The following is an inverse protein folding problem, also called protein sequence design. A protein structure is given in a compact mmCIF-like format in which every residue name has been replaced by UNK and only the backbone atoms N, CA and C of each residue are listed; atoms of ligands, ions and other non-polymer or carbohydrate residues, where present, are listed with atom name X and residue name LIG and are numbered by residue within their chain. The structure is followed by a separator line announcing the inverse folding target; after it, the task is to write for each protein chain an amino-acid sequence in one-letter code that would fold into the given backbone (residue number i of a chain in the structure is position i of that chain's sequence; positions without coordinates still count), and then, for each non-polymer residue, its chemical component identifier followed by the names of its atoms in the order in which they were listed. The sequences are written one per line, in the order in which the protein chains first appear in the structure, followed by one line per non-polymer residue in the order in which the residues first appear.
data_IF_267239001846
#
_entry.id   IF_267239001846
#
_cell.length_a   1.000
_cell.length_b   1.000
_cell.length_c   1.000
_cell.angle_alpha   90.00
_cell.angle_beta   90.00
_cell.angle_gamma   90.00
#
_symmetry.space_group_name_H-M   'P 1'
#
loop_
_entity.id
_entity.type
_entity.pdbx_description
1 polymer ?
#
# COMPACT_ATOMS: atom_id res chain seq x y z
N UNK A 1 6.79 14.36 18.47
CA UNK A 1 7.20 12.97 18.61
C UNK A 1 7.42 12.22 17.00
N UNK A 2 8.85 11.29 17.20
CA UNK A 2 9.25 10.64 15.98
C UNK A 2 8.08 9.30 15.60
N UNK A 3 7.83 9.20 14.41
CA UNK A 3 6.73 8.41 13.82
C UNK A 3 7.37 7.23 14.30
N UNK A 4 7.03 5.83 14.99
CA UNK A 4 6.94 4.52 15.38
C UNK A 4 7.24 3.79 13.92
N UNK A 5 8.14 2.56 13.58
CA UNK A 5 7.90 1.98 12.98
C UNK A 5 8.63 0.44 13.73
N UNK A 6 7.67 -0.29 13.11
CA UNK A 6 8.56 -1.73 13.42
C UNK A 6 8.86 -2.16 12.02
N UNK A 7 10.37 -2.86 12.34
CA UNK A 7 11.19 -3.71 11.31
C UNK A 7 11.63 -5.16 11.81
N UNK A 8 10.96 -6.12 10.85
CA UNK A 8 11.14 -7.61 11.22
C UNK A 8 12.20 -7.83 10.04
N UNK A 9 13.04 -8.38 10.28
CA UNK A 9 14.49 -9.39 9.61
C UNK A 9 14.87 -10.70 10.24
N UNK A 10 15.22 -11.64 9.88
CA UNK A 10 15.86 -12.46 10.34
C UNK A 10 17.49 -12.15 10.62
N UNK A 11 18.11 -11.51 9.33
CA UNK A 11 19.43 -11.13 8.94
C UNK A 11 19.44 -9.99 9.93
N UNK A 12 20.37 -10.14 11.03
CA UNK A 12 21.10 -8.98 12.11
C UNK A 12 21.55 -7.75 11.63
N UNK A 13 22.30 -7.93 10.49
CA UNK A 13 23.43 -7.20 9.35
C UNK A 13 22.24 -6.47 9.19
N UNK A 14 21.19 -6.34 8.49
CA UNK A 14 20.23 -5.64 8.02
C UNK A 14 19.54 -5.15 8.82
N UNK A 15 19.02 -5.66 9.76
CA UNK A 15 18.21 -5.11 11.14
C UNK A 15 19.06 -3.47 11.39
N UNK A 16 19.98 -4.54 12.02
CA UNK A 16 21.27 -3.01 12.47
C UNK A 16 21.39 -1.58 11.70
N UNK A 17 21.60 -1.89 10.58
CA UNK A 17 21.81 -1.23 9.65
C UNK A 17 20.94 -0.17 9.23
N UNK A 18 19.33 -1.14 9.07
CA UNK A 18 18.10 -0.01 8.83
C UNK A 18 17.69 0.57 10.02
N UNK A 19 17.90 -0.22 11.03
CA UNK A 19 17.30 0.80 12.31
C UNK A 19 18.24 1.74 12.37
N UNK A 20 19.48 1.84 12.26
CA UNK A 20 20.93 3.06 12.37
C UNK A 20 20.12 3.96 11.61
N UNK A 21 19.90 3.36 10.22
CA UNK A 21 19.41 4.33 9.19
C UNK A 21 18.30 5.31 9.51
N UNK A 22 17.42 4.49 10.00
CA UNK A 22 15.99 5.05 9.84
C UNK A 22 15.91 5.92 11.56
N UNK A 23 16.74 5.50 12.66
CA UNK A 23 16.57 6.51 13.40
C UNK A 23 17.36 7.55 13.34
N UNK A 24 18.58 7.29 12.90
CA UNK A 24 19.25 9.23 12.46
C UNK A 24 18.43 9.70 11.51
N UNK A 25 17.39 9.50 10.73
CA UNK A 25 16.45 10.33 10.31
C UNK A 25 15.27 10.62 11.01
N UNK A 26 15.04 10.28 12.55
CA UNK A 26 14.26 10.84 13.50
C UNK A 26 13.28 9.68 13.79
N UNK A 27 13.49 8.49 13.18
CA UNK A 27 11.96 7.88 13.41
C UNK A 27 11.99 6.70 14.96
N UNK A 28 11.30 6.55 15.77
CA UNK A 28 11.05 5.78 16.48
C UNK A 28 11.26 4.40 16.30
N UNK A 29 12.34 3.30 16.13
CA UNK A 29 13.06 1.86 15.88
C UNK A 29 12.46 1.13 16.74
N UNK A 30 11.50 -0.24 16.46
CA UNK A 30 11.56 -1.26 17.04
C UNK A 30 11.86 -2.57 16.05
N UNK A 31 13.04 -3.51 16.07
CA UNK A 31 13.34 -4.23 15.57
C UNK A 31 13.16 -5.95 16.05
N UNK A 32 12.53 -6.61 15.47
CA UNK A 32 12.33 -7.63 15.49
C UNK A 32 12.79 -8.81 15.09
N UNK A 33 13.60 -10.36 15.07
CA UNK A 33 14.50 -10.90 14.45
C UNK A 33 13.15 -12.06 13.92
N UNK A 34 11.83 -12.00 14.50
CA UNK A 34 10.80 -12.43 14.11
C UNK A 34 9.38 -12.01 13.42
N UNK A 35 8.53 -12.49 12.72
CA UNK A 35 7.52 -12.09 12.61
C UNK A 35 6.55 -12.25 13.51
N UNK A 36 6.66 -13.41 14.38
CA UNK A 36 6.03 -14.05 16.09
C UNK A 36 6.09 -12.76 16.91
N UNK A 37 7.51 -12.34 16.97
CA UNK A 37 7.83 -11.42 17.95
C UNK A 37 7.40 -9.93 17.78
N UNK A 38 7.16 -9.59 16.37
CA UNK A 38 6.39 -8.43 15.72
C UNK A 38 5.25 -8.22 16.13
N UNK A 39 4.40 -9.40 15.70
CA UNK A 39 3.35 -9.32 16.25
C UNK A 39 2.73 -9.35 17.23
N UNK A 40 3.53 -9.93 18.45
CA UNK A 40 3.32 -9.57 20.01
C UNK A 40 3.31 -8.39 19.96
N UNK A 41 4.14 -7.71 19.60
CA UNK A 41 4.61 -6.29 20.09
C UNK A 41 3.20 -5.20 19.53
N UNK A 42 3.10 -5.57 18.54
CA UNK A 42 1.47 -4.82 17.39
C UNK A 42 0.22 -5.19 18.39
N UNK A 43 0.41 -6.11 19.04
CA UNK A 43 -0.72 -6.18 19.76
C UNK A 43 -0.88 -5.32 20.67
N UNK A 44 0.05 -5.19 21.91
CA UNK A 44 0.55 -4.45 22.71
C UNK A 44 0.38 -2.78 22.18
N UNK A 45 1.12 -2.69 21.63
CA UNK A 45 1.45 -1.21 20.83
C UNK A 45 1.79 -0.76 19.65
N UNK A 46 0.60 -0.78 18.71
CA UNK A 46 0.06 -0.86 16.96
C UNK A 46 1.74 0.50 16.67
N UNK A 47 2.53 -0.24 15.97
CA UNK A 47 3.48 1.34 15.29
C UNK A 47 2.93 1.78 14.45
N UNK A 48 3.48 2.89 13.45
CA UNK A 48 2.29 3.54 12.49
C UNK A 48 3.01 3.22 11.23
N UNK A 49 4.03 2.48 10.86
CA UNK A 49 4.57 1.88 9.95
C UNK A 49 5.19 0.77 10.01
N UNK A 50 5.37 -0.65 9.30
CA UNK A 50 6.04 -1.76 9.40
C UNK A 50 6.62 -1.94 8.35
N UNK A 51 7.84 -2.47 8.16
CA UNK A 51 8.77 -2.71 7.38
C UNK A 51 8.63 -4.50 7.67
N UNK A 52 9.03 -5.58 6.50
CA UNK A 52 8.82 -6.67 6.53
C UNK A 52 9.84 -7.58 5.62
N UNK A 53 10.34 -8.31 6.64
CA UNK A 53 11.38 -9.33 5.11
C UNK A 53 10.20 -10.57 5.17
N UNK A 54 9.94 -10.86 3.81
CA UNK A 54 9.00 -12.06 3.66
C UNK A 54 9.58 -13.46 4.02
N UNK A 55 11.14 -13.08 3.89
CA UNK A 55 12.00 -14.86 3.77
C UNK A 55 11.96 -15.04 5.65
N UNK A 56 11.86 -15.18 6.20
CA UNK A 56 11.93 -14.83 8.02
C UNK A 56 11.07 -16.96 8.37
N UNK A 57 12.83 -16.97 9.54
CA UNK A 57 11.69 -18.34 9.89
C UNK A 57 10.72 -18.61 10.81
N UNK A 58 9.67 -19.50 11.05
CA UNK A 58 8.70 -19.16 11.50
C UNK A 58 7.48 -18.52 10.85
N UNK A 59 7.08 -17.99 11.28
CA UNK A 59 5.59 -16.98 10.45
C UNK A 59 6.47 -16.43 9.56
N UNK A 60 6.06 -16.37 8.15
CA UNK A 60 6.82 -15.36 7.32
C UNK A 60 6.10 -13.85 7.18
N UNK A 61 6.99 -13.22 6.87
CA UNK A 61 5.98 -12.32 6.47
C UNK A 61 5.31 -11.66 5.60
N UNK A 62 4.64 -12.37 4.54
CA UNK A 62 3.26 -12.15 3.97
C UNK A 62 1.99 -12.68 4.94
N UNK A 63 2.71 -13.59 5.70
CA UNK A 63 1.72 -14.69 6.96
C UNK A 63 1.32 -13.07 7.94
N UNK A 64 2.48 -12.73 8.23
CA UNK A 64 2.45 -11.15 8.78
C UNK A 64 1.56 -10.17 8.19
N UNK A 65 1.85 -9.75 6.96
CA UNK A 65 1.38 -9.00 6.49
C UNK A 65 -0.58 -9.02 6.51
N UNK A 66 -0.92 -10.33 6.12
CA UNK A 66 -2.07 -10.33 6.21
C UNK A 66 -2.75 -10.29 7.36
N UNK A 67 -2.47 -10.98 8.79
CA UNK A 67 -2.79 -10.75 10.13
C UNK A 67 -2.83 -9.57 10.35
N UNK A 68 -1.67 -8.25 10.24
CA UNK A 68 -1.20 -7.17 9.99
C UNK A 68 -2.59 -6.62 9.81
N UNK A 69 -3.39 -6.96 8.51
CA UNK A 69 -4.32 -6.54 7.65
C UNK A 69 -5.31 -6.63 7.93
N UNK A 70 -5.76 -7.89 8.83
CA UNK A 70 -7.18 -8.11 9.19
C UNK A 70 -7.38 -7.68 10.88
N UNK A 71 -6.96 -6.31 11.07
CA UNK A 71 -6.83 -5.63 12.07
C UNK A 71 -6.23 -4.26 12.12
N UNK A 72 -5.84 -3.85 10.83
CA UNK A 72 -5.16 -2.52 10.64
C UNK A 72 -4.76 -2.07 9.41
N UNK A 73 -4.85 -1.19 9.02
CA UNK A 73 -4.64 -0.18 7.83
C UNK A 73 -3.24 0.11 7.70
N UNK A 74 -2.33 -0.13 8.72
CA UNK A 74 -0.98 0.45 8.68
C UNK A 74 -0.27 0.44 7.07
N UNK A 75 0.56 1.51 6.82
CA UNK A 75 1.29 1.06 5.76
C UNK A 75 2.42 0.16 6.26
N UNK A 76 2.68 -0.68 4.98
CA UNK A 76 3.31 -2.17 5.05
C UNK A 76 4.01 -2.01 3.97
N UNK A 77 5.75 -1.79 4.18
CA UNK A 77 6.54 -2.19 2.91
C UNK A 77 7.36 -3.64 3.05
N UNK A 78 7.27 -4.57 2.28
CA UNK A 78 7.91 -5.77 1.97
C UNK A 78 8.85 -5.64 1.75
N UNK A 79 10.39 -6.46 2.28
CA UNK A 79 11.60 -6.47 1.85
C UNK A 79 11.15 -7.97 0.73
N UNK A 80 12.11 -8.20 0.24
CA UNK A 80 12.13 -9.48 -0.67
C UNK A 80 13.69 -9.57 -1.53
N UNK A 81 13.73 -10.86 -1.59
CA UNK A 81 14.97 -11.18 -2.18
C UNK A 81 14.56 -10.98 -3.52
N UNK A 82 15.43 -11.12 -4.80
CA UNK A 82 15.35 -10.77 -6.28
C UNK A 82 14.63 -11.81 -7.07
N UNK A 83 15.56 -12.94 -6.68
CA UNK A 83 14.88 -13.90 -7.56
C UNK A 83 13.67 -14.54 -7.43
N UNK A 84 12.93 -14.28 -6.85
CA UNK A 84 10.93 -14.64 -6.50
C UNK A 84 10.52 -14.25 -7.01
N UNK A 85 9.83 -13.74 -8.45
CA UNK A 85 8.41 -13.48 -9.02
C UNK A 85 7.67 -14.00 -8.52
N UNK A 86 7.66 -15.05 -7.97
CA UNK A 86 6.24 -16.06 -7.67
C UNK A 86 6.35 -14.75 -6.00
N UNK A 87 7.07 -14.86 -4.96
CA UNK A 87 6.87 -14.02 -3.70
C UNK A 87 6.30 -12.79 -4.08
N UNK A 88 6.89 -12.17 -4.84
CA UNK A 88 6.19 -11.15 -5.44
C UNK A 88 5.24 -10.74 -5.79
N UNK A 89 4.35 -11.33 -6.41
CA UNK A 89 3.13 -11.50 -6.75
C UNK A 89 2.24 -11.89 -5.60
N UNK A 90 2.94 -12.83 -4.73
CA UNK A 90 2.04 -13.27 -3.44
C UNK A 90 2.19 -12.32 -2.52
N UNK A 91 3.39 -11.22 -1.89
CA UNK A 91 3.40 -10.76 -1.31
C UNK A 91 2.31 -9.44 -1.24
N UNK A 92 2.24 -8.97 -2.37
CA UNK A 92 1.53 -7.93 -3.20
C UNK A 92 0.12 -8.17 -3.07
N UNK A 93 -0.47 -9.47 -2.97
CA UNK A 93 -1.63 -10.05 -2.83
C UNK A 93 -2.05 -9.97 -1.67
N UNK A 94 -1.10 -9.82 -0.71
CA UNK A 94 -1.31 -9.94 0.83
C UNK A 94 -2.17 -8.48 1.44
N UNK A 95 -2.16 -7.69 0.27
CA UNK A 95 -2.32 -6.20 0.67
C UNK A 95 -0.91 -5.39 1.43
N UNK A 96 -0.01 -5.74 1.07
CA UNK A 96 1.32 -4.59 1.23
C UNK A 96 0.98 -3.29 0.44
N UNK A 97 1.34 -2.11 0.84
CA UNK A 97 1.77 -0.83 0.15
C UNK A 97 2.52 -0.63 -0.64
N UNK A 98 3.69 -1.11 -0.24
CA UNK A 98 4.90 -1.17 -0.99
C UNK A 98 6.02 -2.28 -0.72
N UNK A 99 7.07 -2.67 -1.45
CA UNK A 99 8.36 -3.75 -1.64
C UNK A 99 9.36 -2.80 -2.08
N UNK A 100 10.69 -3.68 -1.34
CA UNK A 100 11.64 -3.23 -2.04
C UNK A 100 12.42 -4.55 -2.42
N UNK A 101 13.58 -5.04 -3.67
CA UNK A 101 13.98 -6.20 -3.45
C UNK A 101 15.23 -6.13 -3.24
N UNK A 102 15.99 -7.34 -2.60
CA UNK A 102 16.76 -7.00 -1.91
C UNK A 102 17.98 -7.38 -3.21
N UNK A 103 19.33 -6.88 -3.03
CA UNK A 103 19.93 -5.63 -2.40
C UNK A 103 19.43 -4.30 -2.83
N UNK A 104 19.31 -3.78 -2.02
CA UNK A 104 18.38 -2.53 -2.04
C UNK A 104 19.53 -0.85 -1.11
N UNK A 105 19.30 0.32 -1.62
CA UNK A 105 19.90 1.28 -1.00
C UNK A 105 18.99 1.32 0.21
N UNK A 106 19.52 1.52 1.14
CA UNK A 106 18.82 2.49 2.24
C UNK A 106 18.09 3.64 2.22
N UNK A 107 18.67 4.12 1.49
CA UNK A 107 18.39 5.59 1.37
C UNK A 107 16.66 5.47 0.18
N UNK A 108 16.64 4.29 -0.62
CA UNK A 108 15.24 4.37 -1.49
C UNK A 108 14.33 3.74 -0.50
N UNK A 109 14.41 2.51 0.34
CA UNK A 109 13.77 2.86 1.84
C UNK A 109 13.19 3.67 2.50
N UNK A 110 14.49 4.73 3.01
CA UNK A 110 13.80 5.81 3.81
C UNK A 110 12.53 6.76 2.79
N UNK A 111 12.75 7.02 1.22
CA UNK A 111 12.29 7.82 0.59
C UNK A 111 10.71 7.17 0.77
N UNK A 112 10.40 5.74 0.54
CA UNK A 112 9.68 5.36 0.84
C UNK A 112 8.96 4.90 2.01
N UNK A 113 9.41 5.03 3.14
CA UNK A 113 8.85 5.36 4.19
C UNK A 113 8.17 7.08 4.32
N UNK A 114 8.83 8.02 4.28
CA UNK A 114 8.64 9.21 4.13
C UNK A 114 7.27 9.19 3.44
N UNK A 115 7.69 8.71 1.97
CA UNK A 115 6.29 8.86 1.06
C UNK A 115 5.06 8.41 1.78
N UNK A 116 4.85 6.92 2.38
CA UNK A 116 3.67 6.56 3.26
C UNK A 116 3.38 7.33 4.20
N UNK A 117 4.72 7.50 5.20
CA UNK A 117 3.82 8.46 6.47
C UNK A 117 3.21 9.65 6.29
N UNK A 118 3.97 10.33 5.07
CA UNK A 118 3.27 11.80 4.92
C UNK A 118 2.15 11.56 4.41
N UNK A 119 1.60 10.29 3.62
CA UNK A 119 0.38 10.17 3.07
C UNK A 119 -0.58 9.87 4.82
N UNK A 120 -0.01 9.43 5.32
CA UNK A 120 -1.09 8.93 6.84
C UNK A 120 -1.31 10.57 7.31
N UNK A 121 -0.56 11.02 7.37
CA UNK A 121 -0.36 12.67 8.52
C UNK A 121 -1.47 13.42 7.27
N UNK A 122 -1.46 13.46 6.09
CA UNK A 122 -2.22 14.21 4.79
C UNK A 122 -3.46 13.63 5.05
N UNK A 123 -3.72 12.32 5.65
CA UNK A 123 -5.10 11.67 5.46
C UNK A 123 -5.86 12.20 6.61
N UNK A 124 -5.00 12.25 7.80
CA UNK A 124 -5.71 12.49 9.00
C UNK A 124 -5.52 14.32 9.18
N UNK A 125 -5.56 14.80 8.94
CA UNK A 125 -5.62 16.20 8.39
C UNK A 125 -6.46 16.94 7.54
N UNK A 126 -7.11 16.12 6.57
CA UNK A 126 -8.33 16.63 5.78
C UNK A 126 -9.72 16.19 6.79
N UNK A 127 -9.54 17.18 7.50
CA UNK A 127 -11.08 17.18 7.85
C UNK A 127 -12.03 18.65 6.38
N UNK A 128 -12.32 17.50 6.09
CA UNK A 128 -13.46 18.18 5.12
C UNK A 128 -13.61 19.91 4.63
N UNK A 129 -12.43 19.78 3.19
CA UNK A 129 -12.27 20.52 2.11
C UNK A 129 -12.68 19.95 0.83
N UNK A 130 -13.99 20.34 -0.19
CA UNK A 130 -14.14 19.64 -1.12
C UNK A 130 -14.17 18.64 -1.79
N UNK A 131 -14.91 17.90 -2.13
CA UNK A 131 -15.29 16.91 -2.63
C UNK A 131 -15.94 15.54 -1.84
N UNK A 132 -17.00 16.15 -1.12
CA UNK A 132 -17.66 14.86 0.18
C UNK A 132 -18.09 13.18 -0.68
N UNK A 133 -18.28 13.47 -2.06
CA UNK A 133 -18.30 12.47 -2.42
C UNK A 133 -18.11 12.56 -4.18
N UNK A 134 -17.60 11.34 -4.83
CA UNK A 134 -17.06 10.78 -6.41
C UNK A 134 -18.26 10.03 -6.25
N UNK A 135 -18.89 10.03 -7.97
CA UNK A 135 -19.36 8.62 -8.46
C UNK A 135 -18.77 7.94 -9.32
N UNK A 136 -18.79 7.55 -9.73
CA UNK A 136 -18.65 6.44 -11.18
C UNK A 136 -19.60 5.10 -11.29
N UNK A 137 -20.28 5.27 -12.22
CA UNK A 137 -20.93 3.54 -12.34
C UNK A 137 -21.77 3.32 -10.61
N UNK A 138 -21.84 2.06 -10.50
CA UNK A 138 -22.35 1.84 -9.12
C UNK A 138 -21.27 1.72 -8.05
N UNK A 139 -20.31 2.45 -7.94
CA UNK A 139 -19.19 2.94 -7.09
C UNK A 139 -19.73 4.27 -6.38
N UNK A 140 -19.56 4.53 -5.23
CA UNK A 140 -19.39 6.27 -4.59
C UNK A 140 -18.58 5.81 -3.72
N UNK A 141 -17.40 7.08 -3.55
CA UNK A 141 -16.83 7.24 -2.96
C UNK A 141 -16.97 8.25 -1.87
N UNK A 142 -16.69 7.79 -0.68
CA UNK A 142 -17.40 9.22 0.72
C UNK A 142 -16.26 9.71 0.90
N UNK A 143 -15.84 10.92 1.40
CA UNK A 143 -14.36 10.92 2.27
C UNK A 143 -15.13 11.21 3.74
N UNK A 144 -16.12 11.33 4.24
CA UNK A 144 -16.58 11.25 5.28
C UNK A 144 -16.04 9.59 5.91
N UNK A 145 -16.69 8.43 5.24
CA UNK A 145 -16.55 7.31 5.31
C UNK A 145 -15.63 6.18 5.36
N UNK A 146 -14.40 7.59 4.38
CA UNK A 146 -12.68 7.09 4.24
C UNK A 146 -13.30 5.96 3.23
N UNK A 147 -14.18 5.81 2.75
CA UNK A 147 -14.16 4.30 1.94
C UNK A 147 -14.84 4.74 0.28
N UNK A 148 -14.12 3.87 -0.30
CA UNK A 148 -15.53 3.38 -1.50
C UNK A 148 -17.13 1.98 -1.31
N UNK A 149 -17.70 2.47 -1.87
CA UNK A 149 -18.98 1.60 -1.41
C UNK A 149 -19.53 1.50 -2.67
N UNK A 150 -20.36 0.18 -3.13
CA UNK A 150 -21.10 -0.17 -3.68
C UNK A 150 -22.89 -0.30 -3.27
N UNK A 151 -23.44 0.08 -3.89
CA UNK A 151 -24.92 0.97 -2.89
C UNK A 151 -24.26 1.17 -1.39
N UNK A 152 -24.74 0.73 -0.33
CA UNK A 152 -24.28 0.82 1.16
C UNK A 152 -23.51 0.06 1.75
N UNK A 153 -22.44 -0.37 0.66
CA UNK A 153 -21.70 -2.04 1.00
C UNK A 153 -20.12 -1.09 1.05
N UNK A 154 -19.37 -0.94 1.67
CA UNK A 154 -18.10 -0.82 1.76
C UNK A 154 -17.36 -1.68 0.94
N UNK A 155 -16.31 -1.44 -0.25
CA UNK A 155 -15.67 -2.56 -0.61
C UNK A 155 -14.20 -2.45 0.03
N UNK A 156 -13.78 -3.75 0.11
CA UNK A 156 -12.75 -3.88 1.12
C UNK A 156 -11.26 -3.16 0.60
N UNK A 157 -11.23 -2.35 0.36
CA UNK A 157 -9.66 -1.59 -0.24
C UNK A 157 -8.86 -1.17 0.71
N UNK A 158 -7.42 -1.84 0.69
CA UNK A 158 -6.89 -0.72 1.56
C UNK A 158 -6.53 1.05 1.90
N UNK A 159 -5.92 1.35 2.33
CA UNK A 159 -5.52 2.53 1.86
C UNK A 159 -4.96 3.41 0.84
N UNK A 160 -4.20 2.86 0.21
CA UNK A 160 -3.46 2.83 -0.96
C UNK A 160 -3.89 2.64 -2.03
N UNK A 161 -5.23 1.48 -1.84
CA UNK A 161 -6.05 1.16 -3.02
C UNK A 161 -7.13 1.71 -2.99
N UNK A 162 -7.58 2.73 -1.65
CA UNK A 162 -8.74 3.47 -1.76
C UNK A 162 -8.19 4.90 -2.47
N UNK A 163 -7.05 5.19 -2.28
CA UNK A 163 -6.33 6.50 -2.86
C UNK A 163 -6.63 6.06 -4.49
N UNK A 164 -5.91 5.04 -4.79
CA UNK A 164 -5.37 4.79 -6.76
C UNK A 164 -6.63 5.20 -6.71
N UNK A 165 -7.99 4.29 -6.04
CA UNK A 165 -9.25 4.29 -6.99
C UNK A 165 -10.17 5.88 -6.92
N UNK A 166 -9.96 6.21 -5.54
CA UNK A 166 -10.91 7.63 -5.75
C UNK A 166 -10.17 8.79 -6.58
N UNK A 167 -8.51 8.46 -6.74
CA UNK A 167 -8.00 9.52 -7.58
C UNK A 167 -8.33 9.79 -9.00
N UNK A 168 -8.80 8.38 -9.80
CA UNK A 168 -9.06 7.75 -10.83
C UNK A 168 -10.59 8.04 -10.89
N UNK A 169 -11.15 8.45 -9.76
CA UNK A 169 -13.14 8.71 -9.86
C UNK A 169 -12.76 10.08 -10.41
N UNK A 170 -11.89 10.87 -9.69
CA UNK A 170 -12.13 12.50 -10.26
C UNK A 170 -11.80 12.45 -11.45
N UNK A 171 -11.99 12.50 -12.08
CA UNK A 171 -11.93 11.77 -13.92
C UNK A 171 -11.85 10.88 -14.66
N UNK A 172 -12.92 9.72 -14.46
CA UNK A 172 -13.08 8.43 -14.33
C UNK A 172 -12.90 8.26 -16.07
N UNK A 173 -13.26 9.47 -17.16
CA UNK A 173 -13.19 9.35 -18.25
C UNK A 173 -11.56 9.10 -18.59
N UNK A 174 -10.70 9.99 -18.20
CA UNK A 174 -9.38 9.85 -18.19
C UNK A 174 -8.79 8.91 -18.30
N UNK A 175 -7.15 8.66 -19.48
CA UNK A 175 -6.72 7.57 -19.52
C UNK A 175 -5.19 8.25 -18.76
N UNK A 176 -4.73 7.49 -17.57
CA UNK A 176 -3.80 7.94 -16.87
C UNK A 176 -2.58 6.83 -16.89
N UNK A 177 -1.46 7.87 -16.99
CA UNK A 177 -0.15 7.12 -17.00
C UNK A 177 0.38 6.63 -15.56
N UNK A 178 0.81 5.41 -16.14
CA UNK A 178 1.87 4.55 -15.08
C UNK A 178 2.61 6.02 -13.93
N UNK A 179 3.26 6.29 -14.15
CA UNK A 179 3.93 7.60 -13.65
C UNK A 179 3.35 8.57 -12.79
N UNK A 180 1.92 9.02 -13.35
CA UNK A 180 0.88 10.12 -12.93
C UNK A 180 0.51 9.39 -11.92
N UNK A 181 -0.05 7.74 -12.24
CA UNK A 181 -0.54 7.56 -11.11
C UNK A 181 0.53 7.00 -9.74
N UNK A 182 1.86 6.90 -9.51
CA UNK A 182 2.58 6.56 -9.25
C UNK A 182 2.77 7.84 -8.22
N UNK A 183 3.03 8.81 -9.16
CA UNK A 183 3.13 10.25 -8.29
C UNK A 183 2.07 10.77 -7.66
N UNK A 184 0.73 10.53 -7.95
CA UNK A 184 -0.36 11.11 -7.29
C UNK A 184 -0.44 10.29 -6.08
N UNK A 185 -0.63 8.60 -6.05
CA UNK A 185 -0.61 8.03 -5.25
C UNK A 185 0.83 7.91 -3.81
N UNK A 186 2.13 7.55 -4.28
CA UNK A 186 3.09 7.69 -3.92
C UNK A 186 4.04 8.41 -3.57
N UNK A 187 3.76 9.55 -4.55
CA UNK A 187 4.87 11.08 -4.98
C UNK A 187 6.30 10.50 -4.85
N UNK A 188 6.60 9.75 -5.65
CA UNK A 188 7.57 9.18 -6.26
C UNK A 188 8.08 10.13 -7.78
N UNK A 189 8.90 10.20 -8.18
CA UNK A 189 9.38 10.61 -9.87
C UNK A 189 9.83 9.19 -10.62
N UNK A 190 9.96 9.14 -11.47
CA UNK A 190 9.49 7.99 -12.66
C UNK A 190 10.65 6.68 -12.06
N UNK A 191 12.19 7.11 -11.52
CA UNK A 191 12.94 6.35 -11.50
C UNK A 191 12.62 5.40 -11.05
N UNK A 192 12.02 5.51 -9.99
CA UNK A 192 11.61 4.33 -9.34
C UNK A 192 10.62 3.32 -9.70
N UNK A 193 10.55 2.19 -9.67
CA UNK A 193 9.82 1.08 -9.99
C UNK A 193 8.31 1.05 -10.11
N UNK A 194 7.88 1.44 -11.18
CA UNK A 194 6.31 1.41 -12.10
C UNK A 194 5.65 0.36 -11.78
N UNK A 195 6.25 -1.14 -10.95
CA UNK A 195 5.46 -2.40 -11.01
C UNK A 195 3.99 -2.37 -9.67
N UNK A 196 4.60 -1.63 -8.63
CA UNK A 196 3.29 -1.05 -7.19
C UNK A 196 2.32 -0.80 -8.05
N UNK A 197 2.38 0.14 -8.99
CA UNK A 197 1.37 0.72 -9.37
C UNK A 197 0.03 -0.17 -10.50
N UNK A 198 1.10 -1.13 -10.90
CA UNK A 198 -0.01 -1.91 -12.11
C UNK A 198 -0.29 -2.75 -10.96
N UNK A 199 0.29 -3.51 -10.13
CA UNK A 199 0.05 -4.19 -9.25
C UNK A 199 -1.06 -4.25 -8.08
N UNK A 200 -1.32 -2.92 -7.17
CA UNK A 200 -2.07 -1.86 -6.92
C UNK A 200 -3.66 -2.45 -7.90
N UNK A 201 -3.35 -1.84 -9.08
CA UNK A 201 -4.54 -1.85 -10.00
C UNK A 201 -5.29 -3.33 -10.12
N UNK A 202 -3.75 -4.35 -10.34
CA UNK A 202 -4.81 -6.02 -10.42
C UNK A 202 -5.44 -5.98 -9.29
N UNK A 203 -4.80 -6.03 -7.87
CA UNK A 203 -6.03 -5.80 -6.83
C UNK A 203 -7.28 -5.64 -6.65
N UNK A 204 -7.20 -3.90 -7.23
CA UNK A 204 -8.29 -3.37 -6.95
C UNK A 204 -9.15 -4.21 -8.39
N UNK A 205 -9.11 -4.56 -9.35
CA UNK A 205 -9.68 -4.93 -10.31
C UNK A 205 -10.16 -5.77 -9.65
N UNK A 206 -9.55 -7.14 -8.76
CA UNK A 206 -9.92 -8.47 -7.76
C UNK A 206 -11.00 -8.23 -7.05
N UNK A 207 -10.72 -6.87 -6.55
CA UNK A 207 -12.06 -6.31 -5.31
C UNK A 207 -13.38 -5.64 -5.60
N UNK A 208 -13.15 -5.02 -7.13
CA UNK A 208 -14.08 -4.54 -7.34
C UNK A 208 -15.00 -6.16 -8.10
N UNK A 209 -14.21 -7.06 -8.80
CA UNK A 209 -14.87 -7.94 -9.24
C UNK A 209 -15.56 -8.64 -8.19
N UNK A 210 -14.80 -8.81 -7.34
CA UNK A 210 -15.57 -9.70 -5.86
C UNK A 210 -16.58 -9.51 -5.02
N UNK A 211 -16.66 -7.51 -5.02
CA UNK A 211 -17.71 -7.05 -4.85
C UNK A 211 -18.85 -6.67 -5.61
N UNK A 212 -18.74 -7.62 -6.61
CA UNK A 212 -19.63 -7.29 -7.91
C UNK A 212 -20.05 -6.17 -8.67
N UNK A 213 -19.13 -4.96 -8.76
CA UNK A 213 -19.32 -3.76 -9.26
C UNK A 213 -19.31 -4.08 -10.98
N UNK A 214 -20.24 -3.48 -11.51
CA UNK A 214 -20.35 -2.97 -12.72
C UNK A 214 -19.03 -2.29 -13.23
N UNK A 215 -18.09 -1.65 -12.55
CA UNK A 215 -16.67 -0.40 -12.63
C UNK A 215 -15.94 -1.29 -12.41
N UNK A 216 -14.68 -1.45 -13.29
CA UNK A 216 -13.73 -1.95 -13.68
C UNK A 216 -12.38 -1.16 -14.00
N UNK A 217 -11.05 -1.25 -13.87
CA UNK A 217 -9.48 -0.71 -14.74
C UNK A 217 -9.48 -1.43 -15.72
N UNK A 218 -9.32 -0.75 -16.67
CA UNK A 218 -9.25 -1.19 -17.64
C UNK A 218 -7.28 -0.80 -18.27
N UNK A 219 -6.85 -1.63 -18.80
CA UNK A 219 -5.29 -1.48 -19.61
C UNK A 219 -5.42 -0.41 -20.66
N UNK A 220 -4.93 0.54 -21.19
CA UNK A 220 -4.41 1.09 -22.45
C UNK A 220 -3.15 0.44 -22.73
N UNK A 221 -3.23 -0.23 -23.67
CA UNK A 221 -1.92 -0.44 -24.05
C UNK A 221 -1.41 0.72 -24.60
N UNK A 222 0.23 0.66 -24.20
CA UNK A 222 1.39 1.50 -24.83
C UNK A 222 0.99 2.95 -23.59
N UNK A 223 0.08 3.01 -22.73
CA UNK A 223 0.13 4.19 -22.64
C UNK A 223 -0.14 4.15 -20.52
N UNK A 224 -1.39 3.52 -20.37
CA UNK A 224 -1.87 2.89 -18.45
C UNK A 224 -3.10 2.82 -18.39
N UNK A 225 -3.63 2.80 -17.63
CA UNK A 225 -4.89 2.59 -17.28
C UNK A 225 -6.14 3.84 -17.06
N UNK A 226 -7.24 3.35 -17.70
CA UNK A 226 -8.48 3.86 -17.09
C UNK A 226 -9.65 3.31 -16.52
N UNK A 227 -10.41 3.88 -15.80
CA UNK A 227 -11.76 3.46 -15.18
C UNK A 227 -12.80 2.94 -16.64
N UNK A 228 -13.31 1.88 -16.55
CA UNK A 228 -14.72 1.67 -17.55
C UNK A 228 -15.95 0.76 -16.88
N UNK A 229 -16.76 1.54 -16.70
CA UNK A 229 -18.28 0.65 -16.52
C UNK A 229 -18.65 -0.21 -18.08
N UNK A 230 -18.85 -1.75 -17.25
CA UNK A 230 -19.47 -2.75 -18.31
C UNK A 230 -21.06 -1.93 -18.83
N UNK A 231 -21.18 -1.84 -20.07
CA UNK A 231 -22.48 -1.75 -20.47
C UNK A 231 -23.42 -2.74 -19.94
N UNK A 232 -24.66 -2.36 -19.38
CA UNK A 232 -25.59 -3.14 -18.82
C UNK A 232 -26.48 -3.68 -20.13
N UNK A 233 -25.90 -5.03 -20.13
CA UNK A 233 -26.61 -5.99 -21.54
C UNK A 233 -28.14 -6.06 -20.87
#
# INVERSE_FOLDING_TARGET
MGHSIYLADDEKSIRELLHSFLASDGYTVHSFESGDALLEAFRQEPAELVILDIMMPGTDGLTVCRELRSVSDIPIILLTAKDSELDYVMGISQGSDDYLTKPFRPTILLMKVRALLRRVEMDRGKTAAAVDELHYGDLRYSATENAVLRGNTPVALTQTELRLLSYMMKQPEKAYSREELLNAVWGFDSEVETRVTDETLRRIRKKLLHAGSTVSVSTIWGFGYKLKEAERT
#
